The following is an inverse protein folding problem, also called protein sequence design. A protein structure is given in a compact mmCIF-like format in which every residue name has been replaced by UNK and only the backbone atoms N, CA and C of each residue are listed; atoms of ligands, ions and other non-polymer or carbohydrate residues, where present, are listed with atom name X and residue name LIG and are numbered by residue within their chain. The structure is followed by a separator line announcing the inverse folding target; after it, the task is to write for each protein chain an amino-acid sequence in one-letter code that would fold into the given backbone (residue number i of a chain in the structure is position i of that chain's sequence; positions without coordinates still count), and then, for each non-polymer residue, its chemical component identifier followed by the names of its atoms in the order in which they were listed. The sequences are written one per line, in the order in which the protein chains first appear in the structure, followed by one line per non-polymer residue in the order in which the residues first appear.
data_IF_871285819345
#
_entry.id   IF_871285819345
#
_cell.length_a   1.000
_cell.length_b   1.000
_cell.length_c   1.000
_cell.angle_alpha   90.00
_cell.angle_beta   90.00
_cell.angle_gamma   90.00
#
_symmetry.space_group_name_H-M   'P 1'
#
loop_
_entity.id
_entity.type
_entity.pdbx_description
1 polymer ?
#
# COMPACT_ATOMS: atom_id res chain seq x y z
N UNK A 1 15.83 -2.13 4.99
CA UNK A 1 14.86 -0.98 5.39
C UNK A 1 15.66 0.45 5.98
N UNK A 2 15.50 1.25 5.71
CA UNK A 2 16.07 2.75 6.66
C UNK A 2 15.21 3.15 7.22
N UNK A 3 15.75 3.99 8.33
CA UNK A 3 14.85 4.94 9.47
C UNK A 3 13.43 5.96 8.90
N UNK A 4 14.00 6.22 7.64
CA UNK A 4 13.34 7.02 6.65
C UNK A 4 12.08 6.42 5.85
N UNK A 5 12.45 5.08 5.89
CA UNK A 5 11.08 4.70 5.25
C UNK A 5 10.30 3.94 6.64
N UNK A 6 10.92 3.49 7.87
CA UNK A 6 9.81 3.01 8.99
C UNK A 6 9.40 4.40 9.58
N UNK A 7 10.10 5.68 9.20
CA UNK A 7 9.06 6.58 9.66
C UNK A 7 7.58 6.68 8.36
N UNK A 8 7.97 7.11 6.98
CA UNK A 8 6.85 7.09 6.13
C UNK A 8 5.97 5.46 6.81
N UNK A 9 6.00 4.71 6.26
CA UNK A 9 5.27 3.59 7.25
C UNK A 9 4.58 3.80 8.11
N UNK A 10 4.74 4.47 8.86
CA UNK A 10 4.48 4.73 10.41
C UNK A 10 3.51 5.93 10.14
N UNK A 11 3.74 6.58 9.16
CA UNK A 11 2.95 8.47 8.95
C UNK A 11 1.88 7.84 8.17
N UNK A 12 1.85 6.66 7.01
CA UNK A 12 0.88 5.89 6.43
C UNK A 12 -0.55 5.20 7.28
N UNK A 13 0.43 4.79 8.41
CA UNK A 13 -0.13 3.12 9.07
C UNK A 13 -1.26 4.24 10.05
N UNK A 14 -0.48 5.73 10.66
CA UNK A 14 -1.08 6.07 11.77
C UNK A 14 -2.22 6.93 11.35
N UNK A 15 -1.47 8.05 10.35
CA UNK A 15 -2.34 8.88 9.66
C UNK A 15 -3.42 8.73 8.61
N UNK A 16 -2.81 7.99 7.66
CA UNK A 16 -4.23 7.52 6.92
C UNK A 16 -4.78 6.35 7.06
N UNK A 17 -4.22 5.34 8.15
CA UNK A 17 -4.91 3.93 8.00
C UNK A 17 -4.81 3.20 7.40
N UNK A 18 -3.28 3.31 6.78
CA UNK A 18 -3.26 2.32 5.57
C UNK A 18 -2.80 1.04 6.61
N UNK A 19 -2.65 -0.08 5.77
CA UNK A 19 -2.01 -1.51 6.26
C UNK A 19 -1.00 -1.64 5.42
N UNK A 20 -0.19 -2.48 5.99
CA UNK A 20 1.37 -2.93 5.43
C UNK A 20 0.90 -4.17 5.49
N UNK A 21 1.53 -4.89 4.18
CA UNK A 21 1.80 -6.35 3.57
C UNK A 21 3.43 -6.06 3.58
N UNK A 22 3.93 -6.91 4.30
CA UNK A 22 5.62 -7.15 4.17
C UNK A 22 5.53 -8.32 3.02
N UNK A 23 6.49 -7.89 2.15
CA UNK A 23 6.13 -8.91 0.97
C UNK A 23 8.05 -9.48 1.01
N UNK A 24 8.91 -9.17 1.99
CA UNK A 24 10.16 -9.75 2.17
C UNK A 24 11.36 -9.19 1.56
N UNK A 25 12.46 -8.85 1.67
CA UNK A 25 13.66 -8.29 1.45
C UNK A 25 13.47 -7.08 0.91
N UNK A 26 12.82 -5.95 2.02
CA UNK A 26 12.55 -4.72 1.99
C UNK A 26 11.72 -4.35 0.77
N UNK A 27 10.73 -5.18 0.59
CA UNK A 27 9.43 -4.89 -0.44
C UNK A 27 8.13 -5.13 0.83
N UNK A 28 7.37 -4.34 0.53
CA UNK A 28 6.55 -4.20 1.07
C UNK A 28 5.11 -3.42 0.42
N UNK A 29 4.33 -3.44 0.59
CA UNK A 29 2.87 -2.90 -0.29
C UNK A 29 1.98 -1.79 1.23
N UNK A 30 1.58 -1.15 0.72
CA UNK A 30 0.49 -0.37 1.28
C UNK A 30 -0.71 -0.45 0.74
N UNK A 31 -1.90 -0.44 1.51
CA UNK A 31 -3.28 -0.94 1.07
C UNK A 31 -4.26 -0.07 1.88
N UNK A 32 -5.15 0.10 1.61
CA UNK A 32 -6.43 0.87 1.53
C UNK A 32 -7.77 0.19 1.51
N UNK A 33 -8.61 0.69 2.54
CA UNK A 33 -9.89 -0.33 1.97
C UNK A 33 -11.09 0.94 2.09
N UNK A 34 -12.34 0.35 1.30
CA UNK A 34 -13.55 0.79 1.86
C UNK A 34 -14.21 0.67 3.05
N UNK A 35 -15.26 1.18 3.43
CA UNK A 35 -15.76 0.93 4.71
C UNK A 35 -16.61 -0.53 4.70
N UNK A 36 -16.61 -0.88 3.44
CA UNK A 36 -17.32 -2.17 3.17
C UNK A 36 -16.56 -3.27 3.50
N UNK A 37 -14.87 -2.66 3.66
CA UNK A 37 -13.99 -3.49 3.59
C UNK A 37 -13.00 -4.16 2.20
N UNK A 38 -13.87 -3.53 1.64
CA UNK A 38 -12.79 -4.26 0.42
C UNK A 38 -12.02 -3.07 -0.53
N UNK A 39 -10.56 -3.47 -0.89
CA UNK A 39 -9.53 -2.77 -1.30
C UNK A 39 -10.02 -1.57 -2.49
N UNK A 40 -9.25 -0.37 -2.04
CA UNK A 40 -9.49 0.78 -2.76
C UNK A 40 -8.19 0.66 -3.99
N UNK A 41 -7.22 0.45 -2.97
CA UNK A 41 -5.36 0.37 -3.65
C UNK A 41 -4.70 -0.24 -3.03
N UNK A 42 -3.54 -0.83 -3.56
CA UNK A 42 -2.59 -1.12 -3.38
C UNK A 42 -1.10 -0.60 -4.00
N UNK A 43 -0.21 -0.18 -3.30
CA UNK A 43 0.88 0.37 -3.88
C UNK A 43 2.41 -0.97 -3.61
N UNK A 44 2.96 -1.02 -4.34
CA UNK A 44 4.15 -1.94 -3.73
C UNK A 44 5.44 -1.33 -4.07
N UNK A 45 6.41 -1.09 -2.42
CA UNK A 45 7.41 -0.20 -2.70
C UNK A 45 8.88 -1.61 -2.38
N UNK A 46 9.98 -0.88 -3.10
CA UNK A 46 11.23 -1.64 -2.75
C UNK A 46 12.30 -1.28 -2.28
N UNK A 47 13.05 -1.23 -1.11
CA UNK A 47 13.56 -0.34 -0.29
C UNK A 47 13.62 1.36 -0.42
N UNK A 48 12.55 1.45 0.15
CA UNK A 48 11.68 2.26 0.15
C UNK A 48 10.95 3.32 -0.68
N UNK A 49 11.29 2.94 -1.58
CA UNK A 49 10.61 3.73 -2.90
C UNK A 49 9.86 3.10 -3.47
N UNK A 50 9.05 3.68 -4.63
CA UNK A 50 7.60 3.17 -5.35
C UNK A 50 8.07 1.99 -5.80
N UNK A 51 7.70 1.09 -6.33
CA UNK A 51 8.11 -0.01 -7.05
C UNK A 51 7.73 -0.09 -8.52
N UNK A 52 6.56 1.12 -9.05
CA UNK A 52 5.73 1.31 -10.07
C UNK A 52 4.65 0.63 -10.42
N UNK A 53 4.35 -1.11 -9.75
CA UNK A 53 3.32 -1.75 -9.07
C UNK A 53 2.14 -1.18 -8.61
N UNK A 54 1.01 -0.45 -9.07
CA UNK A 54 -0.08 0.01 -8.11
C UNK A 54 -1.38 -0.27 -9.49
N UNK A 55 -2.24 -0.87 -8.07
CA UNK A 55 -3.20 -1.80 -8.27
C UNK A 55 -4.87 -0.73 -7.25
N UNK A 56 -5.85 -0.27 -8.40
CA UNK A 56 -6.74 0.22 -8.01
C UNK A 56 -8.27 -0.29 -7.72
N UNK A 57 -9.37 -0.59 -7.63
CA UNK A 57 -10.35 -1.61 -7.59
C UNK A 57 -11.50 -0.45 -7.38
N UNK A 58 -12.72 -0.87 -8.04
CA UNK A 58 -13.85 -0.13 -7.77
C UNK A 58 -14.54 -0.72 -6.45
N UNK A 59 -15.48 -0.25 -6.11
CA UNK A 59 -16.56 -0.43 -4.79
C UNK A 59 -16.82 -1.50 -5.08
N UNK A 60 -17.25 -2.21 -6.02
CA UNK A 60 -17.49 -3.83 -6.63
C UNK A 60 -16.12 -4.90 -6.76
N UNK A 61 -15.35 -3.98 -6.24
CA UNK A 61 -14.18 -5.19 -6.05
C UNK A 61 -13.44 -5.38 -7.47
N UNK A 62 -13.87 -4.80 -8.74
CA UNK A 62 -13.23 -5.10 -9.75
C UNK A 62 -12.04 -4.34 -10.13
N UNK A 63 -11.13 -4.71 -10.68
CA UNK A 63 -10.08 -3.91 -11.09
C UNK A 63 -10.27 -2.74 -11.68
N UNK A 64 -10.24 -1.40 -11.27
CA UNK A 64 -10.23 -0.26 -12.14
C UNK A 64 -9.27 -0.15 -13.29
N UNK A 65 -8.08 -0.10 -12.40
CA UNK A 65 -6.81 0.35 -13.25
C UNK A 65 -5.66 -0.68 -12.34
N UNK A 66 -4.55 -0.92 -12.92
CA UNK A 66 -3.27 -1.66 -12.52
C UNK A 66 -2.03 -1.01 -13.73
N UNK A 67 -0.83 -0.54 -13.25
CA UNK A 67 0.38 -0.56 -13.87
C UNK A 67 1.47 -1.31 -12.91
#
# INVERSE_FOLDING_TARGET
MNWETIKLIYYYVLVHNYKIEYLGKDEYALQSYYQNGQKIWRDEYKDGLWNGKCMRWFENGQINWTA
#
